data_IF_749461253400
#
_entry.id   IF_749461253400
#
_cell.length_a   1.000
_cell.length_b   1.000
_cell.length_c   1.000
_cell.angle_alpha   90.00
_cell.angle_beta   90.00
_cell.angle_gamma   90.00
#
_symmetry.space_group_name_H-M   'P 1'
#
loop_
_entity.id
_entity.type
_entity.pdbx_description
1 polymer ?
#
# COMPACT_ATOMS: atom_id res chain seq x y z
N UNK A 1 13.69 26.79 -1.85
CA UNK A 1 12.65 25.69 -0.99
C UNK A 1 12.87 24.13 -1.24
N UNK A 2 13.39 23.31 -0.38
CA UNK A 2 13.37 21.88 -0.59
C UNK A 2 12.88 21.29 0.16
N UNK A 3 12.45 19.83 0.17
CA UNK A 3 11.59 19.02 1.11
C UNK A 3 12.31 17.75 1.57
N UNK A 4 12.37 16.89 2.64
CA UNK A 4 12.66 15.86 2.74
C UNK A 4 11.60 15.00 1.84
N UNK A 5 12.09 14.20 1.36
CA UNK A 5 11.22 13.21 0.86
C UNK A 5 11.96 11.42 0.59
N UNK A 6 11.48 10.63 -0.29
CA UNK A 6 11.93 9.23 -0.22
C UNK A 6 11.71 9.11 -1.70
N UNK A 7 12.97 9.08 -2.07
CA UNK A 7 13.86 8.78 -3.66
C UNK A 7 13.61 7.17 -3.91
N UNK A 8 12.65 7.38 -5.15
CA UNK A 8 12.41 5.81 -6.05
C UNK A 8 13.51 5.82 -7.30
N UNK A 9 13.87 4.04 -7.20
CA UNK A 9 15.18 3.98 -8.47
C UNK A 9 14.47 4.35 -9.39
N UNK A 10 13.16 4.92 -9.76
CA UNK A 10 12.89 5.56 -11.01
C UNK A 10 13.02 6.76 -11.32
N UNK A 11 13.58 7.63 -10.21
CA UNK A 11 13.82 9.20 -9.97
C UNK A 11 13.03 9.77 -9.35
N UNK A 12 11.42 9.47 -9.23
CA UNK A 12 10.33 9.98 -8.44
C UNK A 12 10.94 10.08 -7.17
N UNK A 13 10.48 10.90 -6.52
CA UNK A 13 10.29 11.75 -5.44
C UNK A 13 8.82 11.36 -4.26
N UNK A 14 8.41 10.33 -3.56
CA UNK A 14 7.24 10.89 -2.83
C UNK A 14 7.35 11.42 -1.34
N UNK A 15 6.49 12.05 -1.01
CA UNK A 15 6.16 12.38 0.19
C UNK A 15 6.07 11.40 1.47
N UNK A 16 5.27 10.35 1.25
CA UNK A 16 4.81 9.24 2.46
C UNK A 16 5.80 7.70 1.69
N UNK A 17 6.33 7.26 2.59
CA UNK A 17 6.51 5.48 2.88
C UNK A 17 5.94 4.21 3.10
N UNK A 18 4.91 4.23 2.54
CA UNK A 18 4.03 3.07 2.75
C UNK A 18 4.34 1.56 2.57
N UNK A 19 3.73 0.83 3.13
CA UNK A 19 4.13 -0.82 2.88
C UNK A 19 2.59 -1.42 2.20
N UNK A 20 2.80 -2.11 0.76
CA UNK A 20 1.51 -2.05 0.59
C UNK A 20 0.97 -3.28 0.36
N UNK A 21 -0.03 -3.88 0.52
CA UNK A 21 -0.30 -5.02 0.57
C UNK A 21 -1.60 -5.15 -0.66
N UNK A 22 -1.39 -5.76 -1.80
CA UNK A 22 -1.85 -6.02 -2.83
C UNK A 22 -2.59 -7.54 -2.90
N UNK A 23 -3.71 -7.64 -2.44
CA UNK A 23 -4.08 -9.06 -3.02
C UNK A 23 -4.80 -9.31 -4.60
N UNK A 24 -4.51 -10.75 -4.77
CA UNK A 24 -4.34 -11.18 -6.27
C UNK A 24 -6.03 -11.33 -6.13
N UNK A 25 -6.62 -11.93 -5.15
CA UNK A 25 -8.01 -12.30 -5.11
C UNK A 25 -8.87 -11.87 -4.15
N UNK A 26 -10.18 -11.58 -4.51
CA UNK A 26 -11.19 -10.62 -3.36
C UNK A 26 -11.24 -11.92 -2.48
N UNK A 27 -10.61 -12.94 -2.38
CA UNK A 27 -11.11 -13.49 -0.59
C UNK A 27 -9.92 -12.93 0.55
N UNK A 28 -9.03 -12.91 -0.90
CA UNK A 28 -7.71 -12.43 0.32
C UNK A 28 -7.93 -11.36 0.65
N UNK A 29 -8.77 -9.91 -0.15
CA UNK A 29 -8.99 -8.85 0.78
C UNK A 29 -9.23 -8.26 2.19
N UNK A 30 -10.34 -9.40 2.80
CA UNK A 30 -10.21 -9.78 4.20
C UNK A 30 -8.89 -9.84 5.02
N UNK A 31 -8.01 -10.38 4.85
CA UNK A 31 -6.47 -10.95 5.33
C UNK A 31 -5.63 -9.50 4.77
N UNK A 32 -5.53 -9.29 3.61
CA UNK A 32 -5.22 -7.71 3.33
C UNK A 32 -5.54 -6.46 4.70
N UNK A 33 -6.56 -6.65 4.59
CA UNK A 33 -7.53 -5.46 5.26
C UNK A 33 -6.89 -5.64 7.17
N UNK A 34 -7.14 -7.09 7.23
CA UNK A 34 -6.90 -7.34 8.56
C UNK A 34 -5.30 -6.53 9.12
N UNK A 35 -4.27 -7.33 8.30
CA UNK A 35 -2.97 -6.63 8.40
C UNK A 35 -2.88 -5.35 8.35
N UNK A 36 -3.57 -4.34 7.51
CA UNK A 36 -4.01 -3.17 7.21
C UNK A 36 -3.94 -2.38 8.61
N UNK A 37 -5.09 -2.99 9.47
CA UNK A 37 -5.51 -2.89 10.24
C UNK A 37 -4.70 -3.08 11.68
N UNK A 38 -3.40 -4.00 11.35
CA UNK A 38 -2.90 -4.05 12.53
C UNK A 38 -1.28 -3.75 12.53
N UNK A 39 -0.87 -3.28 11.54
CA UNK A 39 0.59 -2.89 11.19
C UNK A 39 0.41 -1.59 10.70
N UNK A 40 0.76 -0.48 11.52
CA UNK A 40 1.32 1.10 11.34
C UNK A 40 2.42 0.77 10.11
N UNK A 41 1.60 2.11 9.12
CA UNK A 41 2.21 1.96 8.10
C UNK A 41 2.05 1.69 6.84
N UNK A 42 1.16 0.28 7.05
CA UNK A 42 0.78 -0.48 5.87
C UNK A 42 -0.60 0.30 5.50
N UNK A 43 -0.92 -0.17 4.10
CA UNK A 43 -1.47 -0.21 3.18
C UNK A 43 -2.82 -1.28 2.91
N UNK A 44 -3.67 -1.88 2.70
CA UNK A 44 -3.92 -2.61 1.89
C UNK A 44 -4.52 -1.74 0.82
N UNK A 45 -4.75 -2.65 -0.83
CA UNK A 45 -5.78 -1.93 -1.79
C UNK A 45 -6.95 -3.21 -2.20
N UNK A 46 -8.12 -3.17 -1.93
CA UNK A 46 -8.50 -4.56 -2.14
C UNK A 46 -8.95 -4.07 -3.48
N UNK A 47 -9.52 -4.69 -3.99
CA UNK A 47 -10.03 -4.72 -5.49
C UNK A 47 -11.54 -5.99 -5.36
N UNK A 48 -12.50 -5.21 -6.26
CA UNK A 48 -13.74 -5.59 -6.05
C UNK A 48 -13.61 -7.51 -6.88
N UNK A 49 -14.35 -8.48 -6.61
CA UNK A 49 -14.45 -9.53 -7.03
C UNK A 49 -15.20 -8.95 -8.63
N UNK A 50 -14.09 -10.16 -9.41
CA UNK A 50 -14.90 -10.24 -10.71
C UNK A 50 -15.96 -11.15 -11.27
N UNK A 51 -16.75 -10.30 -11.83
CA UNK A 51 -18.10 -10.76 -12.43
C UNK A 51 -18.45 -10.55 -14.01
#
# INVERSE_FOLDING_TARGET
>A
DTFWGYRRKNGRVGVRNHVIILPVDDISNAAAEAVAANIKGALALPHAYGR
#
